data_IF_516721278655
#
_entry.id   IF_516721278655
#
_cell.length_a   1.000
_cell.length_b   1.000
_cell.length_c   1.000
_cell.angle_alpha   90.00
_cell.angle_beta   90.00
_cell.angle_gamma   90.00
#
_symmetry.space_group_name_H-M   'P 1'
#
loop_
_entity.id
_entity.type
_entity.pdbx_description
1 polymer ?
#
# COMPACT_ATOMS: atom_id res chain seq x y z
N UNK A 1 30.60 -8.57 -4.56
CA UNK A 1 29.09 -8.09 -3.83
C UNK A 1 27.73 -8.64 -4.02
N UNK A 2 27.67 -8.23 -5.46
CA UNK A 2 26.18 -7.53 -6.74
C UNK A 2 25.79 -9.33 -6.71
N UNK A 3 27.35 -10.06 -7.09
CA UNK A 3 26.57 -11.53 -7.81
C UNK A 3 26.06 -12.66 -6.76
N UNK A 4 26.88 -12.14 -5.34
CA UNK A 4 26.15 -13.29 -4.53
C UNK A 4 24.53 -13.22 -4.14
N UNK A 5 24.25 -11.62 -4.25
CA UNK A 5 22.58 -11.42 -4.15
C UNK A 5 21.69 -11.92 -5.66
N UNK A 6 22.48 -11.76 -6.84
CA UNK A 6 21.52 -12.37 -8.36
C UNK A 6 21.94 -13.74 -7.73
N UNK A 7 22.62 -14.38 -7.40
CA UNK A 7 22.67 -15.79 -6.87
C UNK A 7 21.71 -16.46 -5.73
N UNK A 8 21.77 -15.68 -4.90
CA UNK A 8 21.04 -15.87 -3.24
C UNK A 8 19.35 -15.89 -4.42
N UNK A 9 18.59 -14.41 -5.12
CA UNK A 9 17.32 -14.20 -5.94
C UNK A 9 17.36 -15.65 -6.54
N UNK A 10 18.25 -16.35 -7.37
CA UNK A 10 18.22 -17.44 -8.77
C UNK A 10 17.48 -18.29 -7.69
N UNK A 11 18.44 -18.21 -6.44
CA UNK A 11 17.85 -20.21 -5.59
C UNK A 11 16.66 -19.89 -5.15
N UNK A 12 16.16 -18.77 -4.49
CA UNK A 12 14.98 -18.56 -4.17
C UNK A 12 13.67 -19.15 -5.27
N UNK A 13 14.22 -18.79 -6.78
CA UNK A 13 12.87 -19.12 -7.54
C UNK A 13 12.81 -20.10 -7.78
N UNK A 14 13.68 -21.31 -7.69
CA UNK A 14 13.93 -22.72 -7.49
C UNK A 14 13.22 -23.98 -7.25
N UNK A 15 12.37 -23.50 -5.80
CA UNK A 15 11.84 -24.37 -5.18
C UNK A 15 10.29 -23.86 -5.18
N UNK A 16 9.54 -24.28 -6.02
CA UNK A 16 7.79 -24.16 -6.51
C UNK A 16 7.55 -24.87 -5.43
N UNK A 17 7.90 -25.74 -3.97
CA UNK A 17 7.35 -26.44 -3.26
C UNK A 17 7.28 -25.09 -1.45
N UNK A 18 7.64 -24.08 -1.90
CA UNK A 18 7.55 -22.94 -0.92
C UNK A 18 7.48 -21.33 -1.71
N UNK A 19 7.19 -21.90 -2.96
CA UNK A 19 6.47 -20.52 -3.99
C UNK A 19 5.78 -19.92 -3.27
N UNK A 20 4.26 -20.61 -3.18
CA UNK A 20 2.95 -20.77 -3.56
C UNK A 20 3.08 -20.43 -2.19
N UNK A 21 3.07 -20.44 -0.82
CA UNK A 21 2.97 -19.93 0.32
C UNK A 21 4.03 -18.97 1.01
N UNK A 22 4.84 -18.20 0.20
CA UNK A 22 5.50 -16.99 0.21
C UNK A 22 5.37 -15.84 -0.68
N UNK A 23 4.32 -16.44 -1.18
CA UNK A 23 4.29 -15.40 -2.69
C UNK A 23 2.85 -14.42 -1.80
N UNK A 24 2.14 -15.02 -1.65
CA UNK A 24 0.97 -15.14 -0.85
C UNK A 24 1.73 -14.00 0.20
N UNK A 25 2.37 -14.53 1.07
CA UNK A 25 2.34 -13.63 2.39
C UNK A 25 2.81 -12.01 1.95
N UNK A 26 4.11 -12.48 0.67
CA UNK A 26 4.57 -11.02 0.40
C UNK A 26 3.65 -9.95 -0.80
N UNK A 27 2.54 -11.10 -0.74
CA UNK A 27 0.99 -10.01 -1.22
C UNK A 27 0.57 -9.59 -0.39
N UNK A 28 0.51 -10.33 0.73
CA UNK A 28 -0.33 -9.64 1.88
C UNK A 28 -0.04 -8.33 2.56
N UNK A 29 1.52 -8.67 2.92
CA UNK A 29 2.21 -7.76 3.33
C UNK A 29 2.22 -6.23 2.32
N UNK A 30 2.55 -6.84 1.12
CA UNK A 30 2.40 -5.26 0.43
C UNK A 30 1.12 -4.90 0.32
N UNK A 31 0.11 -5.45 0.36
CA UNK A 31 -1.14 -4.94 -0.10
C UNK A 31 -2.18 -4.26 1.73
N UNK A 32 -1.50 -4.92 2.45
CA UNK A 32 -1.41 -4.06 4.03
C UNK A 32 -0.41 -3.12 3.94
N UNK A 33 0.85 -2.60 3.44
CA UNK A 33 1.54 -1.43 3.33
C UNK A 33 0.80 -0.53 2.69
N UNK A 34 0.86 -0.92 1.37
CA UNK A 34 -0.37 0.23 0.61
C UNK A 34 -1.56 0.85 1.04
N UNK A 35 -2.61 -0.20 2.01
CA UNK A 35 -3.75 0.12 2.60
C UNK A 35 -3.70 1.00 3.79
N UNK A 36 -2.21 0.96 4.63
CA UNK A 36 -1.30 1.76 5.27
C UNK A 36 -1.45 3.38 4.91
N UNK A 37 -0.96 3.29 3.97
CA UNK A 37 -0.71 4.80 3.63
C UNK A 37 -2.16 5.12 2.84
N UNK A 38 -2.94 4.36 2.01
CA UNK A 38 -4.16 5.24 1.87
C UNK A 38 -4.43 5.93 3.26
N UNK A 39 -4.54 4.72 4.03
CA UNK A 39 -5.43 5.17 5.51
C UNK A 39 -5.09 6.63 5.78
N UNK A 40 -3.63 6.49 6.17
CA UNK A 40 -2.95 8.13 6.39
C UNK A 40 -3.51 9.37 5.59
N UNK A 41 -3.43 9.18 4.50
CA UNK A 41 -3.79 9.88 2.97
C UNK A 41 -4.83 10.64 3.30
N UNK A 42 -6.10 9.06 3.62
CA UNK A 42 -7.24 9.69 3.80
C UNK A 42 -7.35 10.49 5.31
N UNK A 43 -6.76 10.51 6.62
CA UNK A 43 -6.91 10.44 7.70
C UNK A 43 -6.15 11.84 7.47
N UNK A 44 -5.64 12.31 6.91
CA UNK A 44 -4.69 13.87 6.72
C UNK A 44 -5.89 14.63 7.00
N UNK A 45 -4.83 15.82 7.59
CA UNK A 45 -5.75 17.07 7.68
C UNK A 45 -6.09 17.85 6.49
N UNK A 46 -5.16 17.68 5.25
CA UNK A 46 -5.65 18.17 4.13
C UNK A 46 -6.99 17.72 3.43
N UNK A 47 -6.80 16.41 3.84
CA UNK A 47 -8.43 15.20 3.34
C UNK A 47 -9.65 15.91 4.12
N UNK A 48 -9.54 16.45 5.01
CA UNK A 48 -10.08 16.73 6.35
C UNK A 48 -10.77 17.67 6.31
N UNK A 49 -9.85 18.58 6.04
CA UNK A 49 -10.28 20.06 5.61
C UNK A 49 -10.80 20.11 4.04
N UNK A 50 -10.74 20.04 3.01
CA UNK A 50 -11.34 19.75 1.93
C UNK A 50 -12.44 19.20 1.92
N UNK A 51 -12.83 17.83 2.69
CA UNK A 51 -14.22 17.61 2.87
C UNK A 51 -14.94 18.71 3.88
N UNK A 52 -14.71 19.27 4.42
CA UNK A 52 -15.61 20.13 5.43
C UNK A 52 -15.69 21.76 4.64
N UNK A 53 -14.68 21.93 3.78
CA UNK A 53 -14.86 23.27 2.74
C UNK A 53 -16.02 22.44 1.92
N UNK A 54 -16.00 21.70 1.27
CA UNK A 54 -17.17 20.93 0.35
C UNK A 54 -18.68 20.97 1.34
N UNK A 55 -18.48 20.55 2.64
CA UNK A 55 -19.59 20.35 3.31
C UNK A 55 -20.32 22.22 3.70
N UNK A 56 -19.26 22.78 4.30
CA UNK A 56 -19.43 23.94 4.56
C UNK A 56 -20.15 24.75 3.01
N UNK A 57 -19.62 24.62 2.20
CA UNK A 57 -20.33 25.23 0.53
C UNK A 57 -21.93 24.40 0.53
N UNK A 58 -22.00 23.19 0.77
CA UNK A 58 -23.73 22.51 0.82
C UNK A 58 -24.23 22.97 1.64
N UNK A 59 -23.89 23.25 2.46
CA UNK A 59 -24.45 23.80 3.95
C UNK A 59 -24.91 25.34 3.49
N UNK A 60 -23.93 25.81 3.59
CA UNK A 60 -24.37 27.82 2.99
C UNK A 60 -25.66 27.79 1.66
N UNK A 61 -25.77 26.82 1.18
CA UNK A 61 -26.33 26.95 0.04
C UNK A 61 -26.00 27.53 -1.33
N UNK A 62 -24.42 27.65 -1.61
CA UNK A 62 -23.56 28.31 -2.21
C UNK A 62 -22.98 26.89 -3.19
N UNK A 63 -23.85 26.62 -4.09
CA UNK A 63 -23.48 25.92 -5.30
C UNK A 63 -22.99 27.04 -6.11
#
# INVERSE_FOLDING_TARGET
MFRAFLARWCRLRGDDRGMTTSEYAVGTVAAVAFASVLYEVVSSGAVSDALQGVLERALNGRF
#
